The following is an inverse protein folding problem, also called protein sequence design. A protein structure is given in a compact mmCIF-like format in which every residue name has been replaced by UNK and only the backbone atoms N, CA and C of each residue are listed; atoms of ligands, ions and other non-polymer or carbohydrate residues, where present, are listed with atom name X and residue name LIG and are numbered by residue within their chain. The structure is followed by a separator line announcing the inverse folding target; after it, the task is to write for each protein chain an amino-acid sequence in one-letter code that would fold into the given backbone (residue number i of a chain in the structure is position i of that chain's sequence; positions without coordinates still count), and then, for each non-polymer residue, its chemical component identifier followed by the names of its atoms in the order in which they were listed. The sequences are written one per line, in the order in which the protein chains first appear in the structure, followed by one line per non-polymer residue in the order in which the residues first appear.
data_IF_413013919541
#
_entry.id   IF_413013919541
#
_cell.length_a   1.000
_cell.length_b   1.000
_cell.length_c   1.000
_cell.angle_alpha   90.00
_cell.angle_beta   90.00
_cell.angle_gamma   90.00
#
_symmetry.space_group_name_H-M   'P 1'
#
loop_
_entity.id
_entity.type
_entity.pdbx_description
1 polymer ?
#
# COMPACT_ATOMS: atom_id res chain seq x y z
N UNK A 1 -14.14 -4.94 10.43
CA UNK A 1 -13.62 -4.71 9.91
C UNK A 1 -13.35 -5.12 9.85
N UNK A 2 -12.80 -5.05 10.48
CA UNK A 2 -12.54 -5.47 10.44
C UNK A 2 -11.99 -5.20 10.47
N UNK A 3 -11.92 -4.36 11.42
CA UNK A 3 -10.56 -4.79 11.50
C UNK A 3 -10.26 -4.97 10.99
N UNK A 4 -9.67 -4.80 11.65
CA UNK A 4 -8.91 -4.83 12.11
C UNK A 4 -8.44 -4.96 12.05
N UNK A 5 -8.57 -5.39 13.10
CA UNK A 5 -7.60 -5.58 13.27
C UNK A 5 -7.70 -5.70 13.19
N UNK A 6 -7.90 -6.10 14.09
CA UNK A 6 -7.02 -6.87 13.32
C UNK A 6 -6.33 -6.74 13.53
N UNK A 7 -5.93 -6.59 13.88
CA UNK A 7 -4.91 -6.86 13.28
C UNK A 7 -4.02 -6.84 13.39
N UNK A 8 -4.33 -6.74 13.72
CA UNK A 8 -3.65 -6.73 13.76
C UNK A 8 -2.94 -7.50 14.22
N UNK A 9 -3.62 -7.18 14.45
CA UNK A 9 -3.21 -7.90 14.91
C UNK A 9 -2.22 -8.43 14.60
N UNK A 10 -2.12 -8.37 14.59
CA UNK A 10 -1.44 -8.73 14.74
C UNK A 10 -0.30 -8.58 14.84
N UNK A 11 -0.23 -7.83 15.24
CA UNK A 11 0.03 -8.17 15.09
C UNK A 11 1.26 -8.48 15.23
N UNK A 12 0.67 -8.50 16.32
CA UNK A 12 1.08 -8.56 16.43
C UNK A 12 1.90 -9.12 16.77
N UNK A 13 1.55 -9.81 16.61
CA UNK A 13 2.02 -10.86 16.59
C UNK A 13 3.11 -10.66 16.71
N UNK A 14 3.09 -10.49 16.75
CA UNK A 14 4.27 -11.14 16.66
C UNK A 14 5.01 -11.09 16.77
N UNK A 15 4.70 -10.51 17.46
CA UNK A 15 6.28 -10.59 17.57
C UNK A 15 6.79 -11.09 18.28
N UNK A 16 6.12 -11.71 18.46
CA UNK A 16 7.08 -12.79 19.11
C UNK A 16 7.80 -13.54 18.91
N UNK A 17 7.78 -14.00 18.31
CA UNK A 17 8.68 -14.34 17.87
C UNK A 17 9.95 -14.22 17.76
N UNK A 18 9.74 -13.63 17.59
CA UNK A 18 10.37 -13.79 16.78
C UNK A 18 11.67 -14.16 17.45
N UNK A 19 11.45 -14.20 17.41
CA UNK A 19 12.86 -13.96 18.09
C UNK A 19 13.36 -14.56 17.17
N UNK A 20 13.75 -15.39 17.22
CA UNK A 20 14.70 -15.77 16.90
C UNK A 20 14.80 -15.77 15.65
N UNK A 21 14.29 -16.05 14.57
CA UNK A 21 14.87 -15.48 13.05
C UNK A 21 14.97 -14.57 12.56
N UNK A 22 16.59 -14.26 12.48
CA UNK A 22 17.21 -12.95 11.91
C UNK A 22 16.53 -13.13 10.76
N UNK A 23 16.51 -13.94 9.65
CA UNK A 23 16.36 -13.51 8.65
C UNK A 23 14.78 -13.31 8.38
N UNK A 24 14.13 -12.06 8.64
CA UNK A 24 13.19 -12.08 8.29
C UNK A 24 12.71 -11.06 7.18
N UNK A 25 11.55 -11.47 6.08
CA UNK A 25 11.49 -10.32 5.13
C UNK A 25 9.64 -9.85 5.89
N UNK A 26 9.45 -8.50 6.22
CA UNK A 26 8.38 -8.21 7.12
C UNK A 26 7.60 -7.71 5.59
N UNK A 27 6.03 -7.79 5.64
CA UNK A 27 5.21 -7.66 4.69
C UNK A 27 3.88 -7.40 5.18
N UNK A 28 3.77 -5.66 4.43
CA UNK A 28 2.20 -5.63 4.63
C UNK A 28 1.90 -5.09 3.70
N UNK A 29 0.35 -6.24 3.66
CA UNK A 29 -0.36 -6.35 2.80
C UNK A 29 -2.10 -5.45 2.99
N UNK A 30 -2.88 -4.47 2.09
CA UNK A 30 -3.73 -3.59 2.63
C UNK A 30 -4.88 -4.11 1.38
N UNK A 31 -5.89 -4.33 1.61
CA UNK A 31 -7.10 -4.53 -0.03
C UNK A 31 -8.55 -3.93 0.72
N UNK A 32 -8.71 -3.29 -0.24
CA UNK A 32 -10.19 -2.96 -0.21
C UNK A 32 -10.62 -2.80 -0.77
N UNK A 33 -12.07 -3.21 -0.97
CA UNK A 33 -13.29 -3.01 -2.06
C UNK A 33 -14.46 -2.00 -1.50
N UNK A 34 -14.48 -1.53 -2.20
CA UNK A 34 -16.06 -0.81 -2.74
C UNK A 34 -16.83 -1.08 -3.24
N UNK A 35 -18.26 -1.88 -3.06
CA UNK A 35 -19.07 -2.48 -3.26
C UNK A 35 -19.94 -1.76 -3.85
N UNK A 36 -20.51 -0.37 -3.03
CA UNK A 36 -21.20 0.60 -3.67
C UNK A 36 -20.20 2.15 -3.35
N UNK A 37 -21.02 3.09 -4.30
CA UNK A 37 -20.22 4.16 -4.16
C UNK A 37 -20.02 5.04 -2.83
N UNK A 38 -18.61 5.08 -3.18
CA UNK A 38 -18.00 5.84 -1.51
C UNK A 38 -17.28 6.74 -1.83
N UNK A 39 -16.78 7.75 -1.30
CA UNK A 39 -15.65 8.68 -1.13
C UNK A 39 -15.21 8.41 0.58
N UNK A 40 -13.94 8.75 -0.05
CA UNK A 40 -13.04 8.27 1.45
C UNK A 40 -11.56 8.26 0.89
N UNK A 41 -11.36 8.96 1.89
CA UNK A 41 -9.20 9.29 2.02
C UNK A 41 -8.61 8.34 2.93
N UNK A 42 -7.67 7.52 2.31
CA UNK A 42 -6.78 7.33 3.58
C UNK A 42 -5.80 7.30 3.19
N UNK A 43 -4.26 7.26 3.88
CA UNK A 43 -2.98 7.17 3.85
C UNK A 43 -2.71 6.12 4.64
N UNK A 44 -1.58 5.35 3.94
CA UNK A 44 -0.80 4.83 4.86
C UNK A 44 0.61 4.93 4.74
N UNK A 45 1.20 4.79 5.81
CA UNK A 45 2.68 4.82 6.41
C UNK A 45 3.21 3.34 6.42
N UNK A 46 4.76 3.34 6.21
CA UNK A 46 5.25 2.36 5.43
C UNK A 46 6.51 2.25 6.21
N UNK A 47 7.01 2.37 7.34
CA UNK A 47 8.51 2.43 7.90
C UNK A 47 9.50 1.27 7.62
N UNK A 48 10.62 2.00 6.71
CA UNK A 48 12.01 1.61 6.45
C UNK A 48 12.81 1.71 7.34
N UNK A 49 13.25 0.91 8.73
CA UNK A 49 14.70 1.56 9.68
C UNK A 49 15.77 1.69 9.36
N UNK A 50 16.03 1.56 8.31
CA UNK A 50 17.54 1.49 8.43
C UNK A 50 17.74 1.82 6.52
N UNK A 51 18.94 2.51 6.01
CA UNK A 51 19.15 2.36 4.75
C UNK A 51 19.64 1.57 3.92
N UNK A 52 19.65 1.51 2.85
CA UNK A 52 19.85 0.48 1.94
C UNK A 52 18.59 -0.87 2.51
N UNK A 53 17.76 -0.99 3.45
CA UNK A 53 16.80 -2.13 3.11
C UNK A 53 16.20 -1.97 1.72
N UNK A 54 16.13 -3.61 1.70
CA UNK A 54 15.89 -4.10 0.11
C UNK A 54 13.97 -4.30 0.22
N UNK A 55 13.41 -3.46 -0.62
CA UNK A 55 12.12 -3.48 -0.33
C UNK A 55 11.52 -3.59 -1.94
N UNK A 56 10.01 -3.99 -2.12
CA UNK A 56 9.19 -3.87 -2.94
C UNK A 56 8.04 -3.59 -2.59
N UNK A 57 7.21 -2.64 -3.60
CA UNK A 57 6.42 -1.97 -3.33
C UNK A 57 5.04 -2.77 -4.88
N UNK A 58 4.15 -2.83 -4.32
CA UNK A 58 3.31 -3.25 -5.97
C UNK A 58 2.05 -2.84 -5.11
N UNK A 59 0.90 -1.95 -6.57
CA UNK A 59 0.13 -1.14 -6.04
C UNK A 59 -0.59 -1.91 -7.57
N UNK A 60 -2.41 -2.55 -6.88
CA UNK A 60 -3.06 -2.71 -7.90
C UNK A 60 -4.64 -2.19 -7.52
N UNK A 61 -5.89 -2.00 -8.68
CA UNK A 61 -6.46 -1.04 -8.53
C UNK A 61 -7.31 -1.31 -9.37
N UNK A 62 -8.72 -1.17 -9.41
CA UNK A 62 -9.82 -1.57 -10.55
C UNK A 62 -10.82 -0.46 -9.71
N UNK A 63 -11.45 0.35 -10.72
CA UNK A 63 -12.59 1.15 -10.71
C UNK A 63 -13.11 0.82 -12.02
N UNK A 64 -14.84 1.10 -11.53
CA UNK A 64 -15.82 0.60 -12.18
C UNK A 64 -17.06 1.91 -12.46
N UNK A 65 -16.58 2.48 -11.10
CA UNK A 65 -18.03 4.15 -11.04
C UNK A 65 -16.66 4.64 -10.11
N UNK A 66 -17.14 6.31 -10.96
CA UNK A 66 -16.07 7.17 -9.82
C UNK A 66 -14.62 7.19 -10.60
N UNK A 67 -14.37 7.65 -8.89
CA UNK A 67 -12.77 7.91 -9.72
C UNK A 67 -11.59 7.32 -8.31
N UNK A 68 -11.04 6.40 -8.62
CA UNK A 68 -9.53 6.44 -7.43
C UNK A 68 -8.16 7.22 -7.42
N UNK A 69 -8.09 7.81 -6.68
CA UNK A 69 -6.23 8.76 -7.03
C UNK A 69 -5.77 8.20 -5.92
N UNK A 70 -4.40 7.67 -6.62
CA UNK A 70 -3.79 6.89 -6.02
C UNK A 70 -2.42 7.67 -5.96
N UNK A 71 -1.47 7.98 -4.63
CA UNK A 71 -0.19 8.38 -4.49
C UNK A 71 0.59 8.00 -3.50
N UNK A 72 1.78 7.53 -4.43
CA UNK A 72 2.60 6.83 -3.48
C UNK A 72 4.11 7.61 -4.01
N UNK A 73 4.57 8.02 -2.18
CA UNK A 73 5.93 8.43 -2.16
C UNK A 73 7.07 7.40 -1.65
N UNK A 74 8.39 7.67 -2.18
CA UNK A 74 9.24 6.85 -1.65
C UNK A 74 9.64 7.59 -0.06
N UNK A 75 10.64 6.39 0.74
CA UNK A 75 11.25 7.31 1.90
C UNK A 75 11.59 8.99 1.95
N UNK A 76 12.16 8.85 0.68
CA UNK A 76 13.08 10.31 0.48
C UNK A 76 11.68 11.47 0.16
N UNK A 77 10.46 10.75 0.53
CA UNK A 77 9.91 12.07 0.26
C UNK A 77 9.08 12.30 -1.53
N UNK A 78 10.05 11.10 -2.32
CA UNK A 78 10.20 11.71 -3.92
C UNK A 78 8.20 11.01 -4.14
N UNK A 79 7.95 11.83 -5.01
CA UNK A 79 6.62 10.51 -6.12
C UNK A 79 7.01 9.94 -6.61
N UNK A 80 6.71 8.60 -6.04
CA UNK A 80 6.56 6.88 -7.12
C UNK A 80 5.72 6.90 -8.29
N UNK A 81 4.58 7.38 -7.95
CA UNK A 81 3.18 7.31 -8.67
C UNK A 81 2.14 8.09 -8.33
N UNK A 82 1.97 8.57 -9.13
CA UNK A 82 0.52 9.74 -9.24
C UNK A 82 -0.14 9.25 -10.16
N UNK A 83 -1.57 8.41 -10.06
CA UNK A 83 -2.53 7.86 -10.59
C UNK A 83 -3.99 8.08 -10.74
N UNK A 84 -4.54 8.59 -11.48
CA UNK A 84 -6.17 8.97 -11.36
C UNK A 84 -6.70 7.79 -11.73
N UNK A 85 -7.57 6.96 -11.66
CA UNK A 85 -8.67 5.88 -12.30
C UNK A 85 -9.72 6.20 -12.23
N UNK A 86 -10.66 5.95 -13.42
CA UNK A 86 -12.03 6.37 -13.44
C UNK A 86 -12.36 5.81 -15.17
N UNK A 87 -13.51 5.47 -15.28
CA UNK A 87 -14.38 5.09 -16.39
C UNK A 87 -14.07 5.92 -17.85
N UNK A 88 -14.13 7.59 -17.32
CA UNK A 88 -14.17 8.17 -18.11
C UNK A 88 -12.47 8.49 -18.71
N UNK A 89 -12.26 8.36 -19.95
CA UNK A 89 -10.77 8.61 -20.58
C UNK A 89 -9.50 8.54 -19.41
N UNK A 90 -9.82 7.63 -18.58
CA UNK A 90 -9.27 7.32 -17.75
C UNK A 90 -8.95 5.93 -17.33
N UNK A 91 -7.26 5.07 -17.20
CA UNK A 91 -7.34 3.48 -17.17
C UNK A 91 -8.31 3.28 -16.11
N UNK A 92 -8.70 1.82 -16.42
CA UNK A 92 -9.90 1.59 -14.99
C UNK A 92 -9.15 0.48 -14.46
N UNK A 93 -8.09 -0.15 -14.80
CA UNK A 93 -6.89 -0.83 -14.00
C UNK A 93 -5.94 -0.45 -13.71
N UNK A 94 -5.35 -0.37 -13.00
CA UNK A 94 -4.11 0.00 -12.42
C UNK A 94 -3.21 -1.20 -11.69
N UNK A 95 -1.72 -1.49 -12.24
CA UNK A 95 -1.12 -2.59 -11.61
C UNK A 95 0.54 -2.17 -11.90
N UNK A 96 1.08 -1.70 -10.61
CA UNK A 96 2.53 -1.21 -10.53
C UNK A 96 3.33 -1.69 -9.80
N UNK A 97 4.46 -1.70 -10.21
CA UNK A 97 5.55 -2.90 -9.34
C UNK A 97 7.08 -2.45 -8.87
N UNK A 98 7.67 -2.07 -8.23
CA UNK A 98 8.76 -1.30 -8.24
C UNK A 98 9.71 -1.82 -8.25
N UNK A 99 9.68 -3.73 -7.90
CA UNK A 99 10.54 -4.67 -8.32
C UNK A 99 11.20 -4.50 -6.92
N UNK A 100 11.85 -5.67 -6.85
CA UNK A 100 13.15 -5.32 -5.59
C UNK A 100 14.01 -4.57 -5.63
N UNK A 101 14.03 -3.25 -4.60
CA UNK A 101 15.13 -2.29 -4.73
C UNK A 101 15.46 -1.84 -3.66
N UNK A 102 16.56 -0.88 -3.25
CA UNK A 102 16.98 -0.58 -1.81
C UNK A 102 16.82 0.86 -1.43
N UNK A 103 16.05 1.10 0.00
CA UNK A 103 15.30 2.30 0.27
C UNK A 103 16.46 2.73 1.68
N UNK A 104 16.46 4.36 1.25
CA UNK A 104 16.82 4.71 2.79
C UNK A 104 15.67 4.99 3.66
N UNK A 105 16.20 4.62 4.70
CA UNK A 105 15.56 5.13 6.13
C UNK A 105 14.91 5.83 5.79
N UNK A 106 13.30 5.93 6.39
CA UNK A 106 12.22 6.93 6.55
C UNK A 106 11.18 6.44 5.78
N UNK A 107 9.82 6.77 5.79
CA UNK A 107 8.70 6.40 5.70
C UNK A 107 7.97 6.17 3.95
N UNK A 108 7.47 5.42 3.63
CA UNK A 108 7.17 5.35 2.31
C UNK A 108 5.56 5.84 2.92
N UNK A 109 4.71 6.52 1.91
CA UNK A 109 3.37 6.84 1.90
C UNK A 109 2.78 6.50 0.57
N UNK A 110 1.73 5.66 1.20
CA UNK A 110 0.54 5.58 -0.35
C UNK A 110 -1.12 6.32 0.55
N UNK A 111 -1.43 6.94 -0.26
CA UNK A 111 -2.36 7.87 -0.42
C UNK A 111 -3.87 7.28 -0.94
N UNK A 112 -4.86 7.08 -0.87
CA UNK A 112 -5.42 7.10 -1.94
C UNK A 112 -7.13 7.82 -1.28
N UNK A 113 -7.17 8.19 -2.69
CA UNK A 113 -8.86 8.92 -2.10
C UNK A 113 -9.65 8.59 -3.33
N UNK A 114 -10.70 8.08 -2.67
CA UNK A 114 -11.62 7.81 -3.90
C UNK A 114 -12.97 8.48 -3.69
N UNK A 115 -13.49 9.31 -4.92
CA UNK A 115 -14.49 10.08 -5.10
C UNK A 115 -15.71 9.05 -5.72
N UNK A 116 -16.49 8.48 -5.33
CA UNK A 116 -17.80 7.96 -5.82
C UNK A 116 -17.46 6.70 -6.13
N UNK A 117 -16.73 6.02 -5.78
CA UNK A 117 -15.87 4.92 -6.24
C UNK A 117 -16.58 3.42 -5.92
N UNK A 118 -16.81 2.98 -7.32
CA UNK A 118 -16.93 1.47 -7.16
C UNK A 118 -15.71 1.05 -7.76
N UNK A 119 -15.23 -0.34 -6.76
CA UNK A 119 -14.14 -0.97 -7.24
C UNK A 119 -13.16 -1.43 -6.24
N UNK A 120 -12.28 -1.20 -6.27
CA UNK A 120 -10.98 -2.03 -4.86
C UNK A 120 -9.34 -1.77 -5.11
N UNK A 121 -8.77 -1.46 -4.48
CA UNK A 121 -7.65 -1.16 -4.32
C UNK A 121 -6.90 -2.46 -3.41
N UNK A 122 -5.40 -2.48 -3.71
CA UNK A 122 -4.89 -3.20 -2.92
C UNK A 122 -3.36 -2.78 -2.84
N UNK A 123 -2.52 -3.16 -1.85
CA UNK A 123 -0.67 -2.61 -2.10
C UNK A 123 -0.46 -3.82 -1.33
N UNK A 124 1.19 -4.16 -1.49
CA UNK A 124 1.87 -4.88 -0.60
C UNK A 124 3.32 -4.34 -0.66
N UNK A 125 3.47 -4.08 0.13
CA UNK A 125 4.74 -3.90 0.60
C UNK A 125 5.62 -4.72 1.11
N UNK A 126 7.14 -5.32 0.98
CA UNK A 126 7.80 -5.99 1.23
C UNK A 126 9.15 -5.72 1.85
N UNK A 127 9.64 -5.64 2.95
CA UNK A 127 10.88 -5.62 3.44
C UNK A 127 11.95 -6.58 3.43
N UNK A 128 12.87 -6.98 2.81
CA UNK A 128 13.58 -7.77 3.07
C UNK A 128 14.78 -7.81 3.87
N UNK A 129 15.40 -8.71 4.78
CA UNK A 129 16.54 -8.40 5.56
C UNK A 129 17.78 -9.71 4.85
#
# INVERSE_FOLDING_TARGET
MRRTLKAAALVALLAAAVVAAPERSSRTIESITFDHKTTAKKTYELRVPGDGTRVRMRVKATVREGEIKIVVRNAAGRVWQDARLGPSKKPTKYDVDTGEMRSPAGVWTVEIEATEAVGSYEFAFKQYK
#
